data_IF_914788716483
#
_entry.id   IF_914788716483
#
_cell.length_a   1.000
_cell.length_b   1.000
_cell.length_c   1.000
_cell.angle_alpha   90.00
_cell.angle_beta   90.00
_cell.angle_gamma   90.00
#
_symmetry.space_group_name_H-M   'P 1'
#
loop_
_entity.id
_entity.type
_entity.pdbx_description
1 polymer ?
#
# COMPACT_ATOMS: atom_id res chain seq x y z
N UNK A 1 24.10 0.68 6.12
CA UNK A 1 22.81 1.28 5.59
C UNK A 1 22.10 1.83 6.89
N UNK A 2 21.49 3.35 6.14
CA UNK A 2 20.71 4.16 7.05
C UNK A 2 19.80 3.89 6.56
N UNK A 3 18.85 4.35 7.13
CA UNK A 3 16.75 4.32 6.86
C UNK A 3 16.85 5.98 7.61
N UNK A 4 16.12 6.62 6.38
CA UNK A 4 15.77 7.88 7.07
C UNK A 4 13.74 7.76 6.51
N UNK A 5 13.36 8.72 6.56
CA UNK A 5 12.06 9.63 6.97
C UNK A 5 10.93 8.44 7.54
N UNK A 6 11.25 8.60 9.07
CA UNK A 6 10.64 7.58 9.55
C UNK A 6 9.16 8.44 10.32
N UNK A 7 9.39 9.94 9.53
CA UNK A 7 7.50 10.47 9.70
C UNK A 7 6.51 10.11 9.97
N UNK A 8 6.44 9.24 8.68
CA UNK A 8 5.52 8.37 8.58
C UNK A 8 5.51 6.79 9.19
N UNK A 9 5.78 6.13 9.81
CA UNK A 9 6.44 5.16 10.35
C UNK A 9 5.49 4.75 11.55
N UNK A 10 4.44 3.41 10.84
CA UNK A 10 3.84 2.99 12.10
C UNK A 10 4.28 1.37 12.20
N UNK A 11 3.33 0.89 13.04
CA UNK A 11 3.89 -0.65 13.89
C UNK A 11 2.28 -1.16 12.91
N UNK A 12 2.72 -2.04 12.06
CA UNK A 12 1.72 -2.88 11.36
C UNK A 12 2.57 -4.31 11.23
N UNK A 13 1.52 -4.63 10.25
CA UNK A 13 2.25 -6.55 9.58
C UNK A 13 3.03 -5.88 8.50
N UNK A 14 4.22 -6.56 8.45
CA UNK A 14 5.23 -6.98 7.28
C UNK A 14 4.71 -6.48 6.12
N UNK A 15 3.76 -7.34 5.84
CA UNK A 15 3.00 -7.22 4.45
C UNK A 15 2.07 -6.06 4.37
N UNK A 16 2.05 -5.11 5.05
CA UNK A 16 1.30 -3.73 4.87
C UNK A 16 2.39 -2.80 4.43
N UNK A 17 3.68 -3.17 4.38
CA UNK A 17 4.74 -2.73 3.40
C UNK A 17 4.86 -3.14 2.11
N UNK A 18 3.62 -3.93 1.68
CA UNK A 18 3.99 -4.35 -0.01
C UNK A 18 2.72 -3.67 -0.74
N UNK A 19 2.20 -2.85 -0.10
CA UNK A 19 0.68 -2.25 -0.46
C UNK A 19 1.41 -1.14 -1.90
N UNK A 20 2.28 -0.27 -1.75
CA UNK A 20 2.95 0.55 -2.41
C UNK A 20 4.02 0.08 -3.34
N UNK A 21 4.50 -1.05 -3.21
CA UNK A 21 5.62 -1.39 -3.85
C UNK A 21 4.55 -2.47 -4.89
N UNK A 22 3.79 -3.33 -4.50
CA UNK A 22 2.75 -4.22 -5.48
C UNK A 22 2.27 -3.15 -6.40
N UNK A 23 1.44 -1.71 -5.95
CA UNK A 23 0.79 -0.91 -6.82
C UNK A 23 1.58 -0.48 -7.70
N UNK A 24 2.83 -0.26 -7.43
CA UNK A 24 4.10 0.14 -8.74
C UNK A 24 3.92 -0.87 -9.55
N UNK A 25 4.38 -1.98 -9.38
CA UNK A 25 4.88 -3.30 -9.77
C UNK A 25 3.52 -2.93 -11.18
N UNK A 26 2.30 -3.28 -10.43
CA UNK A 26 1.02 -3.24 -11.46
C UNK A 26 0.69 -1.92 -12.16
N UNK A 27 0.81 -1.06 -11.68
CA UNK A 27 1.00 0.17 -12.50
C UNK A 27 2.05 0.52 -13.54
N UNK A 28 3.19 0.47 -13.50
CA UNK A 28 4.57 0.73 -14.32
C UNK A 28 4.64 -0.82 -14.94
N UNK A 29 4.00 -2.06 -15.30
CA UNK A 29 4.42 -2.75 -16.10
C UNK A 29 2.96 -2.66 -16.68
N UNK A 30 1.17 -2.45 -16.00
CA UNK A 30 0.91 -2.59 -17.39
C UNK A 30 -0.03 -3.87 -16.74
N UNK A 31 0.63 -4.47 -15.57
CA UNK A 31 -0.37 -6.01 -15.38
C UNK A 31 -1.16 -6.51 -14.22
N UNK A 32 -2.02 -7.20 -14.62
CA UNK A 32 -2.78 -7.36 -13.11
C UNK A 32 -2.44 -8.48 -12.30
N UNK A 33 -2.57 -8.71 -10.95
CA UNK A 33 -2.76 -9.15 -9.77
C UNK A 33 -2.57 -10.64 -9.86
N UNK A 34 -2.69 -11.31 -11.59
CA UNK A 34 -2.89 -13.03 -11.81
C UNK A 34 -1.30 -13.15 -12.56
N UNK A 35 -1.16 -11.92 -13.15
CA UNK A 35 -0.28 -12.04 -14.57
C UNK A 35 1.08 -12.37 -13.77
N UNK A 36 1.53 -13.31 -14.87
CA UNK A 36 3.17 -13.76 -14.17
C UNK A 36 4.29 -12.82 -13.28
N UNK A 37 4.60 -11.63 -14.22
CA UNK A 37 5.50 -10.79 -13.64
C UNK A 37 4.95 -9.77 -12.10
N UNK A 38 3.67 -10.02 -11.78
CA UNK A 38 3.31 -9.06 -10.37
C UNK A 38 3.50 -10.79 -9.64
N UNK A 39 2.69 -11.92 -9.95
CA UNK A 39 2.69 -12.76 -9.22
C UNK A 39 4.82 -13.48 -8.78
N UNK A 40 5.50 -13.08 -9.55
CA UNK A 40 6.78 -13.43 -9.32
C UNK A 40 7.57 -12.23 -8.40
N UNK A 41 7.18 -11.01 -8.36
CA UNK A 41 7.49 -10.00 -7.23
C UNK A 41 6.55 -10.32 -6.19
N UNK A 42 5.43 -10.69 -5.81
CA UNK A 42 4.69 -11.11 -4.86
C UNK A 42 5.21 -12.09 -3.84
N UNK A 43 5.55 -13.12 -4.63
CA UNK A 43 6.32 -14.14 -4.19
C UNK A 43 7.59 -14.83 -4.09
N UNK A 44 8.19 -14.02 -4.62
CA UNK A 44 9.62 -13.73 -4.02
C UNK A 44 10.01 -13.11 -2.78
N UNK A 45 8.83 -11.79 -2.34
CA UNK A 45 8.87 -11.17 -1.35
C UNK A 45 8.44 -12.30 -0.10
N UNK A 46 7.00 -13.46 -0.25
CA UNK A 46 6.75 -14.05 0.41
C UNK A 46 7.42 -14.87 0.83
N UNK A 47 7.86 -15.63 0.37
CA UNK A 47 9.08 -16.89 0.54
C UNK A 47 9.72 -16.71 1.77
N UNK A 48 10.15 -15.51 1.66
CA UNK A 48 10.83 -15.19 3.08
C UNK A 48 10.34 -15.45 4.00
N UNK A 49 8.97 -15.23 4.62
CA UNK A 49 8.42 -15.63 5.88
C UNK A 49 7.65 -16.39 5.67
N UNK A 50 7.76 -17.98 4.60
CA UNK A 50 7.48 -19.10 4.49
C UNK A 50 7.35 -20.01 5.93
N UNK A 51 9.17 -20.13 5.85
CA UNK A 51 9.32 -20.71 7.12
C UNK A 51 9.42 -20.44 8.36
N UNK A 52 8.81 -19.17 8.61
CA UNK A 52 8.30 -18.43 10.04
C UNK A 52 6.64 -18.84 10.44
N UNK A 53 6.15 -19.29 9.14
CA UNK A 53 4.14 -19.26 9.44
C UNK A 53 3.83 -20.75 8.37
N UNK A 54 4.55 -21.89 8.83
CA UNK A 54 4.39 -22.97 7.92
C UNK A 54 2.95 -23.40 8.09
N UNK A 55 2.23 -23.11 7.09
CA UNK A 55 0.72 -23.71 6.93
C UNK A 55 -0.56 -22.55 6.71
N UNK A 56 0.12 -21.08 6.95
CA UNK A 56 -0.30 -19.72 6.38
C UNK A 56 -0.51 -19.82 5.07
N UNK A 57 -1.83 -19.17 4.82
CA UNK A 57 -1.95 -18.46 3.47
C UNK A 57 -1.39 -17.29 3.48
N UNK A 58 -0.27 -17.14 3.29
CA UNK A 58 0.31 -15.88 3.29
C UNK A 58 -0.07 -15.03 2.15
N UNK A 59 -0.72 -15.41 1.07
CA UNK A 59 -1.09 -14.86 -0.30
C UNK A 59 -2.85 -13.72 0.43
N UNK A 60 -3.42 -15.08 0.99
CA UNK A 60 -4.70 -14.27 1.58
C UNK A 60 -4.00 -13.38 2.80
N UNK A 61 -3.31 -13.60 3.23
CA UNK A 61 -2.58 -12.69 4.28
C UNK A 61 -2.44 -11.28 4.03
N UNK A 62 -1.15 -11.59 2.92
CA UNK A 62 -0.71 -9.84 2.41
C UNK A 62 -2.31 -9.31 1.69
N UNK A 63 -3.19 -9.71 0.78
CA UNK A 63 -4.08 -9.22 0.30
C UNK A 63 -5.02 -8.37 1.49
N UNK A 64 -5.19 -9.11 3.05
CA UNK A 64 -6.09 -8.36 3.96
C UNK A 64 -5.18 -7.38 4.03
N UNK A 65 -3.79 -7.80 4.51
CA UNK A 65 -2.38 -6.61 5.00
C UNK A 65 -2.77 -5.12 4.08
N UNK A 66 -2.80 -5.66 3.15
CA UNK A 66 -3.33 -4.52 1.88
C UNK A 66 -4.28 -3.97 2.08
N UNK A 67 -5.47 -4.51 2.39
CA UNK A 67 -6.51 -3.60 2.54
C UNK A 67 -6.34 -2.90 3.60
N UNK A 68 -6.61 -3.69 4.93
CA UNK A 68 -5.94 -2.38 6.32
C UNK A 68 -4.94 -1.59 5.83
N UNK A 69 -3.73 -1.42 5.19
CA UNK A 69 -2.74 -0.61 5.12
C UNK A 69 -3.56 0.66 4.29
N UNK A 70 -4.51 0.19 3.44
CA UNK A 70 -5.49 1.47 2.86
C UNK A 70 -5.77 2.62 3.82
N UNK A 71 -5.89 1.80 5.00
CA UNK A 71 -6.58 2.67 6.43
C UNK A 71 -5.87 3.90 6.95
N UNK A 72 -4.37 3.40 7.20
CA UNK A 72 -3.11 3.99 7.56
C UNK A 72 -2.93 4.83 6.49
N UNK A 73 -3.31 4.97 5.33
CA UNK A 73 -2.45 5.74 3.77
C UNK A 73 -3.83 6.61 3.70
N UNK A 74 -4.67 6.48 4.16
CA UNK A 74 -6.03 7.38 3.90
C UNK A 74 -5.62 8.47 5.48
N UNK A 75 -5.10 8.11 6.75
CA UNK A 75 -4.70 8.84 7.57
C UNK A 75 -3.53 9.69 6.89
N UNK A 76 -2.72 9.12 6.32
CA UNK A 76 -1.56 9.74 6.28
C UNK A 76 -1.45 11.22 5.06
N UNK A 77 -2.19 10.54 3.76
CA UNK A 77 -2.96 11.37 2.97
C UNK A 77 -3.73 12.56 3.17
N UNK A 78 -4.57 12.67 4.37
CA UNK A 78 -5.66 13.29 5.31
C UNK A 78 -4.64 14.27 5.97
N UNK A 79 -3.13 14.01 6.73
CA UNK A 79 -2.55 14.43 7.46
C UNK A 79 -1.70 15.52 6.62
N UNK A 80 -1.04 15.34 5.87
CA UNK A 80 -0.48 15.91 4.67
C UNK A 80 -1.30 16.86 3.96
N UNK A 81 -2.57 16.86 3.37
CA UNK A 81 -3.11 17.91 2.93
C UNK A 81 -3.31 19.09 3.77
N UNK A 82 -3.82 18.15 5.41
CA UNK A 82 -3.92 19.72 6.38
C UNK A 82 -2.65 20.52 6.50
N UNK A 83 -1.54 19.74 6.78
CA UNK A 83 -0.78 20.29 6.80
C UNK A 83 -0.26 21.29 6.07
N UNK A 84 -0.50 21.16 4.88
CA UNK A 84 0.12 22.12 3.50
C UNK A 84 -1.07 23.01 3.90
N UNK A 85 -2.38 23.01 3.97
CA UNK A 85 -3.03 24.07 3.87
C UNK A 85 -3.52 24.42 5.18
N UNK A 86 -2.18 24.41 6.28
CA UNK A 86 -1.83 25.43 7.41
C UNK A 86 -1.04 25.70 7.40
N UNK A 87 -0.08 25.57 6.67
CA UNK A 87 1.24 26.26 5.79
C UNK A 87 0.66 27.34 4.56
N UNK A 88 -0.28 27.48 4.06
CA UNK A 88 -0.92 28.24 3.15
C UNK A 88 -0.48 27.89 1.64
N UNK A 89 -0.34 26.66 1.72
CA UNK A 89 0.00 25.87 0.32
C UNK A 89 -0.94 25.69 -0.36
N UNK A 90 -0.71 25.80 -1.67
CA UNK A 90 -2.19 25.20 -2.52
C UNK A 90 -1.88 23.99 -2.93
N UNK A 91 -2.53 22.99 -3.03
CA UNK A 91 -2.97 21.80 -2.70
C UNK A 91 -3.94 21.34 -4.13
N UNK A 92 -2.91 20.61 -4.86
CA UNK A 92 -3.52 20.34 -6.36
C UNK A 92 -4.41 19.23 -6.17
N UNK A 93 -5.48 19.25 -6.85
CA UNK A 93 -6.70 18.73 -6.56
C UNK A 93 -6.46 17.09 -6.21
N UNK A 94 -5.67 16.35 -7.30
CA UNK A 94 -4.98 15.07 -7.14
C UNK A 94 -4.68 14.51 -5.60
N UNK A 95 -3.87 15.48 -5.23
CA UNK A 95 -3.22 15.25 -3.50
C UNK A 95 -4.46 15.74 -2.90
N UNK A 96 -5.49 16.32 -3.02
CA UNK A 96 -6.73 16.80 -1.87
C UNK A 96 -7.37 15.56 -2.12
N UNK A 97 -8.06 15.18 -3.51
CA UNK A 97 -8.88 13.71 -3.47
C UNK A 97 -7.86 12.55 -3.14
N UNK A 98 -7.02 11.94 -3.07
CA UNK A 98 -6.00 11.32 -2.24
C UNK A 98 -7.04 10.49 -1.26
N UNK A 99 -7.45 11.04 -0.20
CA UNK A 99 -7.73 10.58 1.12
C UNK A 99 -8.91 9.45 0.56
N UNK A 100 -10.05 10.29 -0.29
CA UNK A 100 -11.58 9.93 -0.19
C UNK A 100 -11.17 8.66 -1.37
N UNK A 101 -10.46 8.86 -2.45
CA UNK A 101 -9.97 7.96 -3.36
C UNK A 101 -9.35 6.53 -2.66
N UNK A 102 -8.60 6.87 -2.24
CA UNK A 102 -7.84 5.37 -1.45
C UNK A 102 -8.85 4.86 -0.71
N UNK A 103 -9.83 5.67 0.08
CA UNK A 103 -10.74 4.92 0.85
C UNK A 103 -11.78 4.22 -0.04
N UNK A 104 -12.51 4.88 -0.99
CA UNK A 104 -13.14 4.53 -1.58
C UNK A 104 -12.67 3.16 -2.43
N UNK A 105 -11.60 2.85 -2.65
CA UNK A 105 -10.82 1.95 -3.38
C UNK A 105 -10.61 0.17 -2.07
N UNK A 106 -11.13 0.59 -1.24
CA UNK A 106 -11.54 -0.46 -0.16
C UNK A 106 -12.90 -1.05 -1.17
N UNK A 107 -13.59 -0.41 -1.87
CA UNK A 107 -14.62 -1.47 -2.34
C UNK A 107 -14.40 -1.94 -3.57
N UNK A 108 -12.96 -1.90 -4.23
CA UNK A 108 -12.76 -2.32 -5.35
C UNK A 108 -12.45 -4.01 -5.17
N UNK A 109 -12.76 -4.36 -6.52
CA UNK A 109 -11.98 -6.30 -6.19
C UNK A 109 -10.37 -6.06 -5.64
N UNK A 110 -9.88 -5.39 -6.61
CA UNK A 110 -8.24 -5.15 -6.17
C UNK A 110 -7.91 -4.78 -4.64
N UNK A 111 -7.19 -5.48 -4.01
CA UNK A 111 -6.74 -5.35 -2.98
C UNK A 111 -5.39 -4.03 -2.74
N UNK A 112 -5.08 -3.63 -4.09
CA UNK A 112 -4.20 -2.84 -4.80
C UNK A 112 -4.79 -1.38 -5.45
N UNK A 113 -5.85 -1.27 -5.67
CA UNK A 113 -6.70 -0.19 -6.08
C UNK A 113 -6.82 0.86 -4.94
N UNK A 114 -5.93 2.47 -5.41
CA UNK A 114 -5.88 3.48 -4.83
C UNK A 114 -4.88 3.13 -4.37
N UNK A 115 -3.33 2.30 -4.46
CA UNK A 115 -2.47 2.48 -4.19
C UNK A 115 -1.29 3.47 -4.24
#
# INVERSE_FOLDING_TARGET
MRFYDWGDSVVAHPFAAMLVPLGFVQRLLGVGVDDPPFADARDAYLDVFGPAAPGEDLEATLELACRVAKIARVLTWDRAVRAARDEGQEVDETWRSAPMETLASLLDDSYLGGA
#
